data_IF_226554240647
#
_entry.id   IF_226554240647
#
_cell.length_a   1.000
_cell.length_b   1.000
_cell.length_c   1.000
_cell.angle_alpha   90.00
_cell.angle_beta   90.00
_cell.angle_gamma   90.00
#
_symmetry.space_group_name_H-M   'P 1'
#
loop_
_entity.id
_entity.type
_entity.pdbx_description
1 polymer ?
#
# COMPACT_ATOMS: atom_id res chain seq x y z
N UNK A 1 -24.71 6.99 -13.97
CA UNK A 1 -23.40 7.18 -14.51
C UNK A 1 -22.26 7.84 -13.61
N UNK A 2 -22.77 9.01 -13.29
CA UNK A 2 -21.65 10.00 -12.42
C UNK A 2 -21.39 8.68 -11.03
N UNK A 3 -22.51 8.01 -10.85
CA UNK A 3 -22.11 7.35 -9.55
C UNK A 3 -20.91 5.77 -9.88
N UNK A 4 -21.31 5.42 -11.16
CA UNK A 4 -20.23 4.41 -11.24
C UNK A 4 -19.17 4.49 -11.73
N UNK A 5 -18.20 6.13 -12.01
CA UNK A 5 -17.19 6.55 -12.32
C UNK A 5 -16.74 7.56 -11.01
N UNK A 6 -17.49 7.73 -9.94
CA UNK A 6 -17.14 7.78 -8.39
C UNK A 6 -17.09 6.82 -7.41
N UNK A 7 -17.62 5.91 -7.87
CA UNK A 7 -17.12 4.72 -7.50
C UNK A 7 -15.93 3.81 -8.01
N UNK A 8 -15.38 3.91 -9.14
CA UNK A 8 -14.83 3.00 -9.95
C UNK A 8 -13.77 4.25 -8.90
N UNK A 9 -13.29 5.44 -9.00
CA UNK A 9 -12.50 5.74 -8.73
C UNK A 9 -12.05 5.91 -7.21
N UNK A 10 -12.79 5.47 -6.68
CA UNK A 10 -12.95 5.49 -4.86
C UNK A 10 -12.55 4.20 -4.69
N UNK A 11 -12.81 2.90 -5.80
CA UNK A 11 -11.95 1.48 -5.33
C UNK A 11 -10.64 1.42 -5.83
N UNK A 12 -10.51 2.07 -6.75
CA UNK A 12 -9.05 2.04 -7.48
C UNK A 12 -8.02 3.08 -6.69
N UNK A 13 -8.65 3.95 -5.96
CA UNK A 13 -7.90 5.01 -4.93
C UNK A 13 -7.76 3.97 -3.75
N UNK A 14 -8.54 3.17 -3.22
CA UNK A 14 -8.68 2.55 -1.60
C UNK A 14 -7.34 1.48 -2.75
N UNK A 15 -7.43 0.68 -3.64
CA UNK A 15 -6.82 -0.79 -3.62
C UNK A 15 -4.96 -0.13 -4.00
N UNK A 16 -4.96 0.96 -4.22
CA UNK A 16 -3.73 1.92 -4.53
C UNK A 16 -3.57 2.15 -3.36
N UNK A 17 -4.33 2.54 -2.66
CA UNK A 17 -3.62 3.15 -0.78
C UNK A 17 -3.31 1.70 -0.33
N UNK A 18 -3.95 0.73 -0.39
CA UNK A 18 -3.32 -0.51 0.67
C UNK A 18 -2.31 -1.12 -0.36
N UNK A 19 -1.66 -1.24 -1.09
CA UNK A 19 -0.85 -1.06 -1.89
C UNK A 19 0.22 -0.90 -1.78
N UNK A 20 0.05 0.26 -1.52
CA UNK A 20 1.38 1.45 -1.17
C UNK A 20 1.71 1.24 0.21
N UNK A 21 0.63 0.95 1.13
CA UNK A 21 0.96 0.79 2.62
C UNK A 21 1.76 -0.49 2.93
N UNK A 22 1.12 -1.61 2.35
CA UNK A 22 1.76 -2.52 2.29
C UNK A 22 3.67 -2.84 1.63
N UNK A 23 3.71 -2.02 0.44
CA UNK A 23 4.98 -2.14 -0.01
C UNK A 23 6.03 -1.21 1.18
N UNK A 24 5.40 -0.03 1.65
CA UNK A 24 6.21 0.73 2.79
C UNK A 24 6.14 -0.45 4.26
N UNK A 25 5.42 -1.01 4.49
CA UNK A 25 4.99 -2.15 5.62
C UNK A 25 6.24 -2.94 5.00
N UNK A 26 6.12 -3.41 4.12
CA UNK A 26 7.51 -4.26 4.17
C UNK A 26 8.80 -3.46 3.94
N UNK A 27 8.80 -2.92 3.39
CA UNK A 27 10.19 -2.04 3.13
C UNK A 27 10.80 -1.65 4.87
N UNK A 28 10.11 -1.36 5.47
CA UNK A 28 10.53 -0.88 6.78
C UNK A 28 10.48 -2.12 7.98
N UNK A 29 9.72 -3.35 7.30
CA UNK A 29 10.30 -4.59 8.33
C UNK A 29 11.76 -4.60 7.85
N UNK A 30 11.96 -5.10 6.55
CA UNK A 30 13.20 -5.45 5.90
C UNK A 30 14.01 -4.57 6.32
N UNK A 31 14.04 -2.94 6.55
CA UNK A 31 15.11 -2.16 6.90
C UNK A 31 15.07 -2.13 8.52
N UNK A 32 14.54 -2.38 9.14
CA UNK A 32 14.55 -2.81 10.44
C UNK A 32 15.42 -4.15 10.74
N UNK A 33 15.31 -4.96 10.14
CA UNK A 33 15.86 -6.81 10.31
C UNK A 33 17.25 -6.78 9.61
N UNK A 34 17.25 -5.59 8.36
CA UNK A 34 18.86 -4.99 7.89
C UNK A 34 19.25 -4.35 9.00
N UNK A 35 18.95 -3.26 9.82
CA UNK A 35 19.71 -2.99 10.77
C UNK A 35 20.04 -3.83 12.02
N UNK A 36 19.04 -4.51 12.56
CA UNK A 36 19.23 -5.11 13.59
C UNK A 36 20.03 -6.65 13.49
N UNK A 37 21.13 -6.92 12.16
CA UNK A 37 21.98 -7.52 11.04
C UNK A 37 21.01 -9.12 11.74
N UNK A 38 19.78 -8.88 11.48
CA UNK A 38 18.85 -10.15 11.64
C UNK A 38 19.00 -11.03 10.26
N UNK A 39 19.59 -10.61 8.97
CA UNK A 39 19.44 -10.94 7.71
C UNK A 39 20.77 -10.64 7.11
#
# INVERSE_FOLDING_TARGET
>A
MKDTVKTLTIVVGVGFAFIAIAWLAMIAILSIAWLGGTI
#
